data_IF_888098946908
#
_entry.id   IF_888098946908
#
_cell.length_a   1.000
_cell.length_b   1.000
_cell.length_c   1.000
_cell.angle_alpha   90.00
_cell.angle_beta   90.00
_cell.angle_gamma   90.00
#
_symmetry.space_group_name_H-M   'P 1'
#
loop_
_entity.id
_entity.type
_entity.pdbx_description
1 polymer ?
#
# COMPACT_ATOMS: atom_id res chain seq x y z
N UNK A 1 -14.51 -10.72 16.69
CA UNK A 1 -12.60 -10.64 17.54
C UNK A 1 -13.29 -10.05 19.02
N UNK A 2 -12.50 -10.06 20.09
CA UNK A 2 -12.96 -9.18 21.16
C UNK A 2 -11.99 -8.19 20.99
N UNK A 3 -12.03 -7.30 21.54
CA UNK A 3 -11.40 -6.15 21.07
C UNK A 3 -10.99 -5.01 22.96
N UNK A 4 -11.97 -6.03 24.05
CA UNK A 4 -11.82 -5.32 25.32
C UNK A 4 -10.44 -4.43 25.70
N UNK A 5 -10.68 -3.78 25.83
CA UNK A 5 -9.22 -3.05 26.32
C UNK A 5 -8.70 -2.05 25.28
N UNK A 6 -8.61 -2.41 23.83
CA UNK A 6 -8.24 -1.84 23.09
C UNK A 6 -9.44 -0.73 22.28
N UNK A 7 -8.54 -0.42 21.36
CA UNK A 7 -9.15 1.04 20.48
C UNK A 7 -9.32 0.40 18.86
N UNK A 8 -10.82 0.68 18.30
CA UNK A 8 -11.22 0.16 17.27
C UNK A 8 -10.90 1.45 16.41
N UNK A 9 -10.02 2.04 15.38
CA UNK A 9 -9.77 3.02 14.55
C UNK A 9 -10.17 2.49 13.34
N UNK A 10 -10.64 3.39 11.91
CA UNK A 10 -10.36 3.19 11.25
C UNK A 10 -8.86 2.88 10.63
N UNK A 11 -8.65 2.28 9.48
CA UNK A 11 -7.35 1.70 9.12
C UNK A 11 -6.71 2.86 8.58
N UNK A 12 -5.42 3.11 8.89
CA UNK A 12 -4.89 4.74 8.82
C UNK A 12 -4.14 4.64 6.59
N UNK A 13 -4.38 5.97 6.81
CA UNK A 13 -3.59 6.47 5.43
C UNK A 13 -2.35 7.11 5.21
N UNK A 14 -1.33 6.42 4.48
CA UNK A 14 0.09 6.61 4.78
C UNK A 14 -0.14 7.43 3.30
N UNK A 15 0.07 8.97 3.26
CA UNK A 15 0.09 9.97 2.21
C UNK A 15 1.86 9.88 1.75
N UNK A 16 2.69 10.11 2.36
CA UNK A 16 3.76 10.39 2.04
C UNK A 16 4.93 9.06 1.66
N UNK A 17 4.60 8.20 0.50
CA UNK A 17 5.05 6.62 0.95
C UNK A 17 5.81 6.51 -0.70
N UNK A 18 6.77 5.73 -0.90
CA UNK A 18 7.04 4.88 -1.98
C UNK A 18 6.47 3.91 -2.47
N UNK A 19 5.76 3.35 -1.89
CA UNK A 19 5.04 1.78 -2.23
C UNK A 19 5.37 1.47 -3.57
N UNK A 20 4.94 2.14 -4.32
CA UNK A 20 5.19 2.24 -5.85
C UNK A 20 6.70 1.48 -6.78
N UNK A 21 7.54 1.65 -5.91
CA UNK A 21 8.74 0.75 -5.73
C UNK A 21 8.97 -0.22 -5.50
N UNK A 22 8.29 -0.61 -4.66
CA UNK A 22 8.23 -2.36 -4.14
C UNK A 22 7.01 -3.45 -4.15
N UNK A 23 5.79 -2.55 -4.47
CA UNK A 23 4.54 -3.23 -3.81
C UNK A 23 4.54 -4.47 -4.96
N UNK A 24 5.18 -4.51 -6.13
CA UNK A 24 5.21 -5.97 -7.52
C UNK A 24 6.38 -6.76 -6.68
N UNK A 25 6.89 -6.39 -5.97
CA UNK A 25 8.54 -7.47 -5.61
C UNK A 25 8.00 -7.80 -4.34
N UNK A 26 6.76 -6.51 -3.06
CA UNK A 26 6.34 -7.10 -1.98
C UNK A 26 5.25 -7.20 -1.88
N UNK A 27 3.98 -7.82 -2.53
CA UNK A 27 2.55 -7.38 -2.32
C UNK A 27 2.19 -7.69 -1.55
N UNK A 28 2.44 -8.18 -0.19
CA UNK A 28 1.74 -8.98 1.08
C UNK A 28 1.72 -7.57 1.86
N UNK A 29 2.78 -6.33 1.30
CA UNK A 29 2.82 -5.08 2.17
C UNK A 29 2.64 -4.46 3.47
N UNK A 30 3.46 -6.01 4.35
CA UNK A 30 3.50 -6.43 5.82
C UNK A 30 4.06 -5.44 6.13
N UNK A 31 4.88 -4.40 5.94
CA UNK A 31 5.10 -3.30 6.56
C UNK A 31 3.81 -1.97 6.96
N UNK A 32 3.34 -1.91 6.66
CA UNK A 32 1.75 -1.45 5.78
C UNK A 32 0.95 -1.92 7.32
N UNK A 33 0.73 -3.09 7.19
CA UNK A 33 -0.86 -3.99 7.33
C UNK A 33 -0.22 -3.97 9.49
N UNK A 34 1.27 -4.29 9.38
CA UNK A 34 1.24 -4.31 10.97
C UNK A 34 1.74 -2.77 11.64
N UNK A 35 1.57 -1.45 10.69
CA UNK A 35 1.21 -0.44 11.50
C UNK A 35 -0.28 0.07 11.21
N UNK A 36 -1.07 -1.12 10.63
CA UNK A 36 -2.97 -0.62 10.95
C UNK A 36 -3.21 0.66 9.67
N UNK A 37 -2.02 0.49 8.61
CA UNK A 37 -2.55 1.09 7.46
C UNK A 37 -2.95 0.25 6.50
N UNK A 38 -4.17 0.83 5.78
CA UNK A 38 -5.00 0.36 4.38
C UNK A 38 -5.15 0.64 3.45
N UNK A 39 -4.38 1.97 3.14
CA UNK A 39 -4.38 3.04 2.12
C UNK A 39 -2.94 3.33 1.63
N UNK A 40 -2.59 3.17 0.54
CA UNK A 40 -1.40 4.48 0.30
C UNK A 40 -1.69 4.54 -1.01
N UNK A 41 -0.97 6.10 -0.95
CA UNK A 41 -0.68 7.16 -1.85
C UNK A 41 0.87 6.90 -2.83
N UNK A 42 0.58 6.26 -4.27
CA UNK A 42 2.30 6.27 -4.43
C UNK A 42 2.46 7.45 -5.54
N UNK A 43 3.78 7.64 -6.07
CA UNK A 43 4.05 8.63 -6.91
C UNK A 43 4.76 9.67 -6.16
N UNK A 44 5.11 9.44 -5.41
CA UNK A 44 5.39 10.77 -4.15
C UNK A 44 6.88 11.51 -5.08
N UNK A 45 7.02 12.54 -4.77
CA UNK A 45 8.61 12.50 -5.12
C UNK A 45 9.31 13.17 -6.59
N UNK A 46 7.84 12.90 -7.68
CA UNK A 46 7.60 12.77 -9.24
C UNK A 46 8.49 11.50 -9.39
N UNK A 47 8.78 10.48 -8.64
CA UNK A 47 9.05 8.88 -9.22
C UNK A 47 8.12 7.88 -8.91
N UNK A 48 7.95 7.45 -10.00
CA UNK A 48 7.13 5.98 -9.78
C UNK A 48 7.24 5.52 -11.29
N UNK A 49 7.30 4.28 -11.75
CA UNK A 49 7.21 3.55 -12.76
C UNK A 49 6.40 3.99 -13.46
N UNK A 50 6.99 4.30 -14.70
CA UNK A 50 6.43 4.58 -16.26
C UNK A 50 6.25 4.05 -17.05
N UNK A 51 5.39 4.21 -17.87
CA UNK A 51 4.10 4.59 -17.91
C UNK A 51 3.07 3.96 -16.82
N UNK A 52 2.38 4.63 -15.98
CA UNK A 52 1.71 4.11 -15.27
C UNK A 52 0.64 3.02 -15.82
N UNK A 53 -0.26 2.93 -16.33
CA UNK A 53 -1.06 2.11 -17.09
C UNK A 53 -0.39 0.32 -17.29
N UNK A 54 0.65 0.60 -17.80
CA UNK A 54 1.45 -1.08 -17.82
C UNK A 54 1.65 -1.91 -16.40
N UNK A 55 1.98 -0.33 -15.02
CA UNK A 55 1.99 -0.75 -14.03
C UNK A 55 0.73 -1.48 -13.29
N UNK A 56 -0.27 -0.50 -13.32
CA UNK A 56 -1.34 -1.28 -12.84
C UNK A 56 -1.78 -2.19 -13.48
N UNK A 57 -1.74 -2.68 -15.04
CA UNK A 57 -1.96 -4.03 -15.90
C UNK A 57 -1.19 -4.77 -14.72
N UNK A 58 0.17 -4.71 -15.15
CA UNK A 58 1.13 -5.74 -14.30
C UNK A 58 0.19 -6.19 -12.76
N UNK A 59 -0.06 -5.04 -11.63
CA UNK A 59 -0.44 -5.48 -10.47
C UNK A 59 -1.83 -6.27 -10.89
N UNK A 60 -2.73 -5.78 -11.50
CA UNK A 60 -3.97 -6.57 -11.40
C UNK A 60 -3.70 -8.19 -11.70
N UNK A 61 -2.64 -8.32 -12.75
CA UNK A 61 -2.53 -9.74 -13.39
C UNK A 61 -1.79 -10.57 -12.27
N UNK A 62 -1.26 -9.80 -11.42
CA UNK A 62 -0.51 -10.44 -9.93
C UNK A 62 -1.88 -10.59 -8.65
N UNK A 63 -2.80 -10.10 -9.12
CA UNK A 63 -3.33 -10.03 -7.84
C UNK A 63 -3.61 -8.84 -6.53
N UNK A 64 -2.71 -7.70 -7.15
CA UNK A 64 -2.65 -6.98 -6.04
C UNK A 64 -3.19 -5.84 -6.68
#
# INVERSE_FOLDING_TARGET
MDATGLVVTPGFIDVPTHCDRNIAQIPTADYYVLQGVTTVIGGNCGRHPFPLAELFAKLEKEGI
#
